data_IF_806769777616
#
_entry.id   IF_806769777616
#
_cell.length_a   1.000
_cell.length_b   1.000
_cell.length_c   1.000
_cell.angle_alpha   90.00
_cell.angle_beta   90.00
_cell.angle_gamma   90.00
#
_symmetry.space_group_name_H-M   'P 1'
#
loop_
_entity.id
_entity.type
_entity.pdbx_description
1 polymer ?
#
# COMPACT_ATOMS: atom_id res chain seq x y z
N UNK A 1 4.29 -20.83 -1.62
CA UNK A 1 4.97 -19.92 -0.45
C UNK A 1 6.07 -18.94 -0.59
N UNK A 2 6.90 -19.59 -1.11
CA UNK A 2 8.56 -18.46 -1.20
C UNK A 2 8.49 -17.76 -1.98
N UNK A 3 7.53 -18.32 -3.42
CA UNK A 3 7.46 -17.32 -4.69
C UNK A 3 6.48 -16.19 -4.48
N UNK A 4 5.51 -16.25 -3.38
CA UNK A 4 4.44 -15.17 -3.40
C UNK A 4 4.86 -14.63 -2.89
N UNK A 5 5.92 -14.02 -1.41
CA UNK A 5 6.34 -13.67 -0.77
C UNK A 5 7.20 -12.73 -1.11
N UNK A 6 8.25 -13.54 -1.99
CA UNK A 6 9.33 -12.83 -3.06
C UNK A 6 8.57 -11.11 -3.82
N UNK A 7 7.09 -12.13 -4.28
CA UNK A 7 6.50 -11.03 -5.41
C UNK A 7 5.54 -10.24 -4.22
N UNK A 8 5.54 -10.37 -3.11
CA UNK A 8 4.88 -9.13 -2.37
C UNK A 8 6.13 -8.46 -1.96
N UNK A 9 6.95 -8.77 -1.51
CA UNK A 9 8.23 -7.66 -1.09
C UNK A 9 8.76 -7.08 -2.71
N UNK A 10 8.68 -7.45 -3.66
CA UNK A 10 9.29 -6.79 -5.16
C UNK A 10 8.19 -5.80 -5.40
N UNK A 11 6.60 -6.04 -5.15
CA UNK A 11 5.29 -5.41 -4.84
C UNK A 11 5.00 -3.99 -3.99
N UNK A 12 5.83 -4.50 -3.01
CA UNK A 12 5.70 -2.80 -1.57
C UNK A 12 7.25 -2.11 -1.97
N UNK A 13 8.24 -2.66 -3.09
CA UNK A 13 9.22 -1.89 -3.25
C UNK A 13 9.29 -0.96 -4.42
N UNK A 14 8.50 -1.64 -5.45
CA UNK A 14 7.97 -0.86 -6.06
C UNK A 14 7.25 0.53 -5.80
N UNK A 15 5.98 0.16 -5.19
CA UNK A 15 5.10 1.34 -4.17
C UNK A 15 5.85 2.16 -4.00
N UNK A 16 7.11 1.90 -2.70
CA UNK A 16 7.85 2.40 -2.08
C UNK A 16 8.74 3.60 -2.88
N UNK A 17 8.99 3.28 -4.35
CA UNK A 17 10.00 3.91 -4.98
C UNK A 17 8.96 4.59 -5.97
N UNK A 18 7.88 4.43 -6.40
CA UNK A 18 6.54 5.44 -6.66
C UNK A 18 6.52 6.56 -5.86
N UNK A 19 6.19 6.23 -4.97
CA UNK A 19 5.75 7.00 -3.53
C UNK A 19 6.77 8.02 -3.44
N UNK A 20 7.91 7.84 -3.07
CA UNK A 20 9.13 8.50 -3.38
C UNK A 20 9.35 9.32 -4.33
N UNK A 21 8.78 8.84 -5.51
CA UNK A 21 9.31 10.43 -6.70
C UNK A 21 8.17 11.28 -6.61
N UNK A 22 7.30 11.19 -6.00
CA UNK A 22 6.22 12.63 -5.15
C UNK A 22 6.80 13.52 -4.45
N UNK A 23 6.56 14.43 -4.71
CA UNK A 23 7.43 15.71 -3.97
C UNK A 23 6.39 16.70 -3.56
N UNK A 24 6.87 17.92 -3.09
CA UNK A 24 6.48 19.15 -2.92
C UNK A 24 5.87 19.63 -4.46
N UNK A 25 6.69 19.74 -5.48
CA UNK A 25 6.64 20.62 -6.57
C UNK A 25 5.59 20.09 -7.36
N UNK A 26 5.41 18.71 -7.49
CA UNK A 26 4.58 17.70 -8.15
C UNK A 26 4.01 16.94 -8.03
N UNK A 27 2.90 17.22 -6.52
CA UNK A 27 2.04 16.79 -5.38
C UNK A 27 0.69 17.02 -6.45
N UNK A 28 0.67 18.54 -7.42
CA UNK A 28 -0.62 18.44 -7.76
C UNK A 28 -0.69 18.00 -8.97
N UNK A 29 0.44 17.54 -9.33
CA UNK A 29 0.06 16.64 -10.88
C UNK A 29 -0.68 15.53 -11.39
N UNK A 30 -1.33 15.93 -12.41
CA UNK A 30 -2.15 15.18 -12.88
C UNK A 30 -1.91 13.72 -13.17
N UNK A 31 -2.45 12.71 -12.73
CA UNK A 31 -1.72 11.07 -13.27
C UNK A 31 -2.76 10.56 -13.54
N UNK A 32 -2.82 9.81 -14.62
CA UNK A 32 -3.86 8.71 -15.00
C UNK A 32 -3.61 7.60 -14.04
N UNK A 33 -4.87 7.49 -13.03
CA UNK A 33 -4.98 6.57 -12.29
C UNK A 33 -6.13 5.34 -12.43
N UNK A 34 -5.94 4.25 -12.66
CA UNK A 34 -7.22 3.92 -13.11
C UNK A 34 -8.28 4.01 -14.47
N UNK A 35 -7.67 5.06 -15.06
CA UNK A 35 -9.09 5.89 -15.83
C UNK A 35 -9.10 6.65 -15.64
N UNK A 36 -8.71 7.10 -14.07
CA UNK A 36 -9.40 8.73 -13.88
C UNK A 36 -8.32 9.51 -13.27
N UNK A 37 -8.50 10.99 -14.03
CA UNK A 37 -7.71 12.10 -14.14
C UNK A 37 -7.37 13.10 -12.48
N UNK A 38 -6.58 12.12 -11.31
CA UNK A 38 -6.17 11.89 -10.29
C UNK A 38 -4.97 12.84 -10.14
N UNK A 39 -5.03 13.69 -9.07
CA UNK A 39 -3.35 14.30 -8.75
C UNK A 39 -2.53 12.98 -8.06
N UNK A 40 -1.24 13.36 -7.82
CA UNK A 40 -0.26 12.02 -7.37
C UNK A 40 -0.47 12.48 -5.88
N UNK A 41 -1.53 13.16 -4.88
CA UNK A 41 -1.39 13.16 -3.76
C UNK A 41 -2.53 11.93 -3.49
N UNK A 42 -3.83 12.45 -4.14
CA UNK A 42 -4.79 11.89 -4.09
C UNK A 42 -4.41 10.09 -4.38
N UNK A 43 -3.68 9.82 -5.33
CA UNK A 43 -3.71 8.62 -5.43
C UNK A 43 -2.49 8.02 -4.56
N UNK A 44 -1.75 8.61 -3.52
CA UNK A 44 -0.66 7.96 -2.52
C UNK A 44 -1.80 8.19 -1.38
N UNK A 45 -2.61 8.84 -1.00
CA UNK A 45 -3.63 8.96 0.15
C UNK A 45 -4.64 7.82 -0.06
N UNK A 46 -4.97 7.03 -1.23
CA UNK A 46 -6.01 6.42 -1.32
C UNK A 46 -5.85 5.07 -1.81
N UNK A 47 -4.01 4.77 -2.06
CA UNK A 47 -3.27 3.91 -1.76
C UNK A 47 -3.00 3.45 -0.41
N UNK A 48 -2.53 3.87 0.54
CA UNK A 48 -2.36 4.18 1.81
C UNK A 48 -3.27 3.57 2.93
N UNK A 49 -4.84 4.47 2.48
CA UNK A 49 -6.36 4.00 3.00
C UNK A 49 -6.39 2.54 2.69
N UNK A 50 -6.28 2.00 1.23
CA UNK A 50 -6.77 0.70 0.87
C UNK A 50 -5.98 -0.27 1.57
N UNK A 51 -4.80 0.07 1.34
CA UNK A 51 -3.86 -0.71 2.67
C UNK A 51 -4.08 -0.85 4.14
N UNK A 52 -4.53 0.13 4.76
CA UNK A 52 -5.04 0.06 6.03
C UNK A 52 -6.35 -0.68 6.07
N UNK A 53 -7.79 -1.03 4.85
CA UNK A 53 -8.54 -1.88 5.35
C UNK A 53 -8.12 -3.06 5.22
N UNK A 54 -6.54 -3.53 3.99
CA UNK A 54 -6.60 -5.11 4.10
C UNK A 54 -5.72 -5.25 5.70
N UNK A 55 -5.22 -4.21 6.04
CA UNK A 55 -4.41 -4.62 7.52
C UNK A 55 -5.38 -5.19 8.50
N UNK A 56 -6.71 -4.28 8.37
CA UNK A 56 -7.57 -4.62 9.31
C UNK A 56 -7.93 -6.01 8.92
N UNK A 57 -8.21 -6.15 8.01
CA UNK A 57 -8.90 -7.99 7.46
C UNK A 57 -7.72 -8.64 7.91
N UNK A 58 -6.15 -8.52 7.59
CA UNK A 58 -4.88 -9.44 8.26
C UNK A 58 -5.02 -9.83 9.54
N UNK A 59 -5.06 -8.71 10.53
CA UNK A 59 -5.50 -8.66 11.75
C UNK A 59 -6.80 -9.62 11.99
N UNK A 60 -7.75 -9.46 11.51
CA UNK A 60 -8.97 -10.08 11.63
C UNK A 60 -8.41 -11.59 11.59
N UNK A 61 -7.96 -11.98 10.59
CA UNK A 61 -7.57 -13.11 10.00
C UNK A 61 -6.13 -13.78 11.27
N UNK A 62 -5.38 -13.08 11.34
CA UNK A 62 -4.19 -13.64 12.44
C UNK A 62 -4.75 -14.01 13.98
N UNK A 63 -6.30 -13.09 14.27
CA UNK A 63 -6.47 -13.55 15.27
C UNK A 63 -7.61 -15.06 15.14
N UNK A 64 -8.37 -15.19 13.88
CA UNK A 64 -8.95 -16.09 13.64
C UNK A 64 -8.34 -17.59 13.55
N UNK A 65 -7.08 -17.27 13.53
CA UNK A 65 -6.19 -18.23 13.66
C UNK A 65 -4.89 -18.59 14.63
N UNK A 66 -5.25 -17.85 15.69
CA UNK A 66 -4.45 -17.88 17.08
C UNK A 66 -3.43 -17.44 16.89
N UNK A 67 -2.78 -16.46 15.47
CA UNK A 67 -1.54 -15.53 14.85
C UNK A 67 -1.48 -14.45 15.83
N UNK A 68 -0.42 -14.62 16.92
CA UNK A 68 -0.27 -12.73 17.53
C UNK A 68 0.51 -12.22 16.26
N UNK A 69 -0.52 -10.84 16.42
CA UNK A 69 0.30 -9.73 15.29
C UNK A 69 1.45 -8.83 16.03
N UNK A 70 2.69 -8.78 14.94
CA UNK A 70 4.13 -8.64 15.09
C UNK A 70 3.70 -7.23 15.50
N UNK A 71 3.27 -6.65 15.81
CA UNK A 71 3.31 -5.13 16.52
C UNK A 71 2.41 -5.10 17.84
N UNK A 72 2.07 -6.31 18.33
CA UNK A 72 1.64 -6.12 19.75
C UNK A 72 2.60 -6.80 20.67
N UNK A 73 3.58 -6.31 20.69
CA UNK A 73 5.10 -6.71 21.42
C UNK A 73 5.61 -5.83 21.64
#
# INVERSE_FOLDING_TARGET
>A
KARIVADLEASFGHLHAAMGLTTDTNLNEKINFFGQNWSRQRAMVSTVTHLHEHLGQMIAYGRSNNVAPPWSR
#
